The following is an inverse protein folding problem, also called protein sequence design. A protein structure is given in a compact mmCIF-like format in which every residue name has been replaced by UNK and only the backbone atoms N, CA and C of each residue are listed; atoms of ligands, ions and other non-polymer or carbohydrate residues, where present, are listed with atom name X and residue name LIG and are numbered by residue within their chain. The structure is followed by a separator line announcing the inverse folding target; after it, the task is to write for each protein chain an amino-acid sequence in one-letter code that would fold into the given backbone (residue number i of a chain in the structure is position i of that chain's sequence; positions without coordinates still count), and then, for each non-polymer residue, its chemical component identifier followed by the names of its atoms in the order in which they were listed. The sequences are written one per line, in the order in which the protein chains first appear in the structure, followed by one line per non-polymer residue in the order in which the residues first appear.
data_IF_751779676402
#
_entry.id   IF_751779676402
#
_cell.length_a   1.000
_cell.length_b   1.000
_cell.length_c   1.000
_cell.angle_alpha   90.00
_cell.angle_beta   90.00
_cell.angle_gamma   90.00
#
_symmetry.space_group_name_H-M   'P 1'
#
loop_
_entity.id
_entity.type
_entity.pdbx_description
1 polymer ?
#
# COMPACT_ATOMS: atom_id res chain seq x y z
N UNK A 1 21.26 30.25 -19.02
CA UNK A 1 20.64 29.18 -19.82
C UNK A 1 19.87 27.86 -19.11
N UNK A 2 18.77 28.57 -19.35
CA UNK A 2 17.74 27.55 -18.56
C UNK A 2 17.51 26.64 -19.50
N UNK A 3 17.50 25.25 -19.24
CA UNK A 3 17.53 23.69 -19.65
C UNK A 3 15.70 23.55 -19.41
N UNK A 4 15.42 24.26 -20.77
CA UNK A 4 13.62 23.53 -20.88
C UNK A 4 13.92 22.27 -21.88
N UNK A 5 14.01 21.51 -20.96
CA UNK A 5 13.45 19.88 -21.45
C UNK A 5 12.25 20.32 -22.68
N UNK A 6 12.20 19.58 -24.32
CA UNK A 6 11.00 19.59 -24.59
C UNK A 6 10.22 18.67 -24.47
N UNK A 7 9.64 18.88 -23.61
CA UNK A 7 8.30 17.70 -23.44
C UNK A 7 7.43 18.18 -24.86
N UNK A 8 7.79 17.39 -25.92
CA UNK A 8 6.26 17.39 -26.78
C UNK A 8 5.13 16.89 -25.89
N UNK A 9 4.29 17.77 -26.20
CA UNK A 9 2.51 17.38 -25.65
C UNK A 9 1.89 16.30 -25.63
N UNK A 10 2.76 15.41 -26.68
CA UNK A 10 2.26 13.80 -26.62
C UNK A 10 3.23 13.11 -26.14
N UNK A 11 3.98 13.42 -25.33
CA UNK A 11 5.13 12.24 -24.10
C UNK A 11 3.91 12.14 -22.86
N UNK A 12 3.85 10.94 -22.66
CA UNK A 12 2.97 10.14 -21.69
C UNK A 12 3.73 9.68 -20.21
N UNK A 13 3.69 11.24 -19.35
CA UNK A 13 4.58 10.45 -18.25
C UNK A 13 3.81 9.62 -17.65
N UNK A 14 4.72 8.27 -17.12
CA UNK A 14 4.43 7.62 -15.94
C UNK A 14 5.03 7.38 -14.67
N UNK A 15 4.26 7.14 -13.97
CA UNK A 15 5.18 7.18 -12.07
C UNK A 15 6.05 6.05 -12.42
N UNK A 16 7.23 5.78 -11.72
CA UNK A 16 8.29 4.83 -11.76
C UNK A 16 7.18 3.87 -10.80
N UNK A 17 6.31 4.02 -9.66
CA UNK A 17 5.95 3.07 -8.98
C UNK A 17 5.14 1.99 -10.20
N UNK A 18 4.43 2.87 -11.02
CA UNK A 18 3.59 2.01 -12.21
C UNK A 18 4.81 0.76 -12.86
N UNK A 19 5.45 1.80 -13.33
CA UNK A 19 6.49 1.22 -14.15
C UNK A 19 7.45 -0.10 -13.26
N UNK A 20 7.32 -0.18 -12.00
CA UNK A 20 7.69 -1.14 -11.55
C UNK A 20 6.87 -2.70 -10.85
N UNK A 21 5.42 -2.08 -10.99
CA UNK A 21 4.62 -2.74 -11.20
C UNK A 21 4.66 -3.57 -12.25
N UNK A 22 4.65 -3.07 -13.26
CA UNK A 22 4.34 -3.64 -14.52
C UNK A 22 5.56 -4.88 -14.57
N UNK A 23 6.66 -4.42 -14.71
CA UNK A 23 8.21 -5.01 -14.52
C UNK A 23 7.82 -5.82 -14.11
N UNK A 24 7.33 -6.05 -12.16
CA UNK A 24 6.80 -7.09 -11.55
C UNK A 24 5.70 -8.20 -11.91
N UNK A 25 4.90 -7.90 -13.10
CA UNK A 25 4.01 -8.66 -13.05
C UNK A 25 4.65 -9.43 -14.45
N UNK A 26 5.25 -8.76 -15.37
CA UNK A 26 6.01 -9.46 -15.93
C UNK A 26 6.71 -10.54 -16.04
N UNK A 27 7.75 -9.91 -14.95
CA UNK A 27 8.90 -10.95 -13.91
C UNK A 27 8.27 -12.11 -13.54
N UNK A 28 7.33 -12.02 -12.65
CA UNK A 28 6.34 -12.81 -11.53
C UNK A 28 5.90 -13.52 -12.02
N UNK A 29 4.73 -13.53 -12.53
CA UNK A 29 3.08 -13.53 -13.19
C UNK A 29 2.91 -13.46 -14.91
N UNK A 30 3.56 -13.55 -15.26
CA UNK A 30 3.40 -13.91 -17.31
C UNK A 30 2.02 -14.88 -17.45
N UNK A 31 2.40 -16.16 -16.60
CA UNK A 31 0.92 -16.89 -17.06
C UNK A 31 -0.08 -15.93 -17.00
N UNK A 32 -0.46 -15.67 -16.07
CA UNK A 32 -1.78 -14.78 -15.53
C UNK A 32 -1.90 -13.27 -16.44
N UNK A 33 -0.68 -12.61 -17.25
CA UNK A 33 -1.06 -11.90 -18.09
C UNK A 33 -1.96 -12.50 -19.87
N UNK A 34 -0.99 -13.71 -19.80
CA UNK A 34 -1.64 -14.41 -21.36
C UNK A 34 -2.80 -15.05 -20.93
N UNK A 35 -3.18 -15.72 -19.56
CA UNK A 35 -4.45 -16.40 -19.36
C UNK A 35 -5.36 -15.26 -19.68
N UNK A 36 -5.34 -14.24 -19.10
CA UNK A 36 -6.44 -12.57 -18.90
C UNK A 36 -6.53 -12.05 -20.56
N UNK A 37 -5.49 -12.37 -21.62
CA UNK A 37 -6.23 -12.07 -22.67
C UNK A 37 -6.47 -13.21 -23.41
N UNK A 38 -5.55 -14.10 -23.13
CA UNK A 38 -6.47 -15.73 -23.86
C UNK A 38 -8.50 -15.51 -23.55
N UNK A 39 -8.59 -15.09 -22.51
CA UNK A 39 -10.01 -15.25 -21.66
C UNK A 39 -10.42 -14.22 -22.45
N UNK A 40 -9.83 -12.86 -22.36
CA UNK A 40 -10.48 -11.89 -23.59
C UNK A 40 -10.98 -11.70 -24.94
N UNK A 41 -10.08 -12.50 -25.24
CA UNK A 41 -10.41 -12.73 -26.99
C UNK A 41 -11.33 -13.70 -27.31
N UNK A 42 -11.30 -15.03 -26.11
CA UNK A 42 -12.63 -15.72 -26.08
C UNK A 42 -13.84 -14.71 -25.78
N UNK A 43 -14.12 -13.75 -24.79
CA UNK A 43 -15.20 -12.92 -24.37
C UNK A 43 -15.92 -11.97 -25.22
N UNK A 44 -15.14 -12.04 -26.49
CA UNK A 44 -15.50 -10.92 -27.31
C UNK A 44 -14.80 -10.04 -28.23
N UNK A 45 -13.31 -10.06 -28.03
CA UNK A 45 -12.38 -8.89 -28.13
C UNK A 45 -11.97 -9.61 -29.52
N UNK A 46 -11.92 -10.79 -29.76
CA UNK A 46 -11.57 -11.40 -31.12
C UNK A 46 -12.54 -10.73 -32.22
N UNK A 47 -13.96 -10.37 -31.82
CA UNK A 47 -15.05 -9.93 -32.70
C UNK A 47 -15.22 -8.63 -32.72
N UNK A 48 -14.89 -7.62 -31.65
CA UNK A 48 -14.41 -6.82 -31.95
C UNK A 48 -13.62 -5.88 -32.67
N UNK A 49 -12.08 -6.79 -32.77
CA UNK A 49 -11.10 -6.68 -33.59
C UNK A 49 -11.35 -6.90 -35.07
N UNK A 50 -11.74 -7.77 -35.35
CA UNK A 50 -12.45 -8.59 -36.35
C UNK A 50 -13.40 -7.21 -37.27
N UNK A 51 -14.18 -6.37 -36.16
CA UNK A 51 -14.94 -5.56 -36.86
C UNK A 51 -14.29 -4.26 -37.34
N UNK A 52 -13.28 -4.15 -36.45
CA UNK A 52 -12.26 -3.00 -36.47
C UNK A 52 -11.31 -2.66 -37.74
N UNK A 53 -10.81 -4.43 -37.68
CA UNK A 53 -9.95 -3.90 -38.97
C UNK A 53 -10.98 -4.18 -40.65
N UNK A 54 -12.16 -3.91 -40.52
CA UNK A 54 -12.62 -3.16 -41.69
C UNK A 54 -12.69 -1.81 -41.60
N UNK A 55 -12.70 -0.97 -40.70
CA UNK A 55 -12.84 0.37 -40.48
C UNK A 55 -11.49 1.29 -40.17
N UNK A 56 -10.66 1.23 -41.36
CA UNK A 56 -8.93 2.00 -41.30
C UNK A 56 -9.09 2.86 -40.62
N UNK A 57 -9.76 3.51 -39.37
CA UNK A 57 -9.74 4.27 -38.24
C UNK A 57 -9.50 4.46 -36.82
N UNK A 58 -8.43 3.61 -36.27
CA UNK A 58 -7.82 4.25 -35.45
C UNK A 58 -7.16 5.54 -35.09
N UNK A 59 -8.30 6.19 -34.89
CA UNK A 59 -7.97 7.55 -34.26
C UNK A 59 -7.17 7.97 -33.41
N UNK A 60 -5.70 8.31 -33.64
CA UNK A 60 -4.51 8.42 -32.68
C UNK A 60 -5.06 8.82 -31.64
N UNK A 61 -6.04 9.88 -31.13
CA UNK A 61 -6.34 10.20 -30.14
C UNK A 61 -6.99 9.34 -28.99
N UNK A 62 -7.78 8.28 -29.58
CA UNK A 62 -8.66 7.26 -28.79
C UNK A 62 -7.83 6.38 -28.64
N UNK A 63 -6.46 6.21 -29.09
CA UNK A 63 -5.63 5.42 -28.70
C UNK A 63 -4.73 5.95 -27.28
N UNK A 64 -4.12 7.26 -27.11
CA UNK A 64 -3.84 7.63 -26.30
C UNK A 64 -4.88 8.12 -25.36
N UNK A 65 -6.52 8.26 -25.04
CA UNK A 65 -7.28 8.15 -23.83
C UNK A 65 -7.58 6.75 -23.59
N UNK A 66 -7.07 5.89 -24.34
CA UNK A 66 -7.73 4.48 -23.80
C UNK A 66 -6.25 3.85 -22.96
N UNK A 67 -4.99 4.62 -23.52
CA UNK A 67 -3.27 3.90 -22.35
C UNK A 67 -3.78 4.72 -21.23
N UNK A 68 -4.13 6.30 -21.60
CA UNK A 68 -4.33 7.06 -19.81
C UNK A 68 -5.18 6.36 -19.28
N UNK A 69 -6.37 5.86 -19.82
CA UNK A 69 -7.84 5.52 -18.25
C UNK A 69 -7.15 3.92 -18.29
N UNK A 70 -6.10 3.17 -19.15
CA UNK A 70 -5.48 1.34 -18.71
C UNK A 70 -4.35 2.06 -17.41
N UNK A 71 -3.63 3.01 -17.31
CA UNK A 71 -2.86 3.63 -16.46
C UNK A 71 -3.44 4.01 -15.57
N UNK A 72 -4.37 5.11 -15.61
CA UNK A 72 -5.27 5.10 -14.43
C UNK A 72 -5.65 4.44 -13.39
N UNK A 73 -6.41 3.14 -14.30
CA UNK A 73 -6.98 1.76 -13.85
C UNK A 73 -5.97 1.33 -12.81
N UNK A 74 -4.65 1.24 -13.28
CA UNK A 74 -3.93 0.26 -12.50
C UNK A 74 -3.44 1.78 -11.75
N UNK A 75 -3.34 2.98 -11.64
CA UNK A 75 -3.01 3.58 -10.63
C UNK A 75 -3.52 3.43 -9.03
N UNK A 76 -4.84 3.69 -9.90
CA UNK A 76 -6.10 3.88 -8.70
C UNK A 76 -6.19 2.45 -8.06
N UNK A 77 -6.04 0.91 -8.75
CA UNK A 77 -5.75 -0.08 -8.02
C UNK A 77 -4.67 -0.07 -7.45
N UNK A 78 -3.52 0.04 -7.46
CA UNK A 78 -2.36 0.09 -6.29
C UNK A 78 -2.66 1.15 -5.18
N UNK A 79 -2.95 2.62 -5.52
CA UNK A 79 -3.33 2.69 -4.58
C UNK A 79 -4.55 2.28 -2.98
N UNK A 80 -5.58 1.94 -3.66
CA UNK A 80 -6.99 0.97 -3.21
C UNK A 80 -6.06 -0.36 -2.48
N UNK A 81 -5.30 -0.79 -2.99
CA UNK A 81 -4.36 -2.23 -2.52
C UNK A 81 -3.21 -1.68 -1.53
N UNK A 82 -2.89 -0.65 -1.23
CA UNK A 82 -1.58 0.01 -0.47
C UNK A 82 -2.49 0.75 0.56
N UNK A 83 -3.71 1.28 0.45
CA UNK A 83 -4.89 1.82 1.50
C UNK A 83 -5.00 0.85 2.42
N UNK A 84 -5.82 -0.08 1.52
CA UNK A 84 -6.63 -1.19 1.87
C UNK A 84 -5.54 -2.21 3.33
N UNK A 85 -3.96 -2.24 2.59
CA UNK A 85 -3.48 -2.53 3.78
C UNK A 85 -2.79 -1.76 5.06
N UNK A 86 -3.19 -0.52 4.37
CA UNK A 86 -2.71 0.97 6.00
C UNK A 86 -3.78 0.48 6.31
N UNK A 87 -4.83 0.70 6.43
CA UNK A 87 -6.12 0.62 6.92
C UNK A 87 -6.29 -0.88 8.12
N UNK A 88 -5.57 -1.93 7.54
CA UNK A 88 -5.61 -2.98 7.91
C UNK A 88 -3.92 -3.61 9.20
N UNK A 89 -3.29 -2.46 8.82
CA UNK A 89 -2.61 -2.10 9.87
C UNK A 89 -3.10 -1.28 11.18
N UNK A 90 -2.48 -2.11 12.30
CA UNK A 90 -2.99 -1.31 13.55
C UNK A 90 -1.94 -0.25 14.25
N UNK A 91 -2.35 0.77 13.93
CA UNK A 91 -2.19 2.06 13.74
C UNK A 91 -0.95 2.23 15.09
N UNK A 92 -0.08 2.88 14.89
CA UNK A 92 0.55 3.42 16.15
C UNK A 92 -0.42 4.68 17.01
N UNK A 93 -1.41 5.26 16.00
CA UNK A 93 -1.86 6.45 16.74
C UNK A 93 -3.26 5.29 17.69
N UNK A 94 -3.31 4.26 17.22
CA UNK A 94 -4.12 3.05 18.15
C UNK A 94 -3.50 3.10 19.60
N UNK A 95 -2.24 3.44 19.55
CA UNK A 95 -1.50 3.03 20.53
C UNK A 95 -1.06 4.44 21.53
N UNK A 96 -1.08 5.51 21.26
CA UNK A 96 -0.68 6.53 21.39
C UNK A 96 -1.69 7.76 22.51
N UNK A 97 -2.98 7.20 22.63
CA UNK A 97 -4.42 7.61 23.10
C UNK A 97 -4.36 6.75 24.25
N UNK A 98 -3.47 5.73 24.41
CA UNK A 98 -3.38 4.37 25.26
C UNK A 98 -2.12 4.76 25.99
N UNK A 99 -1.09 5.58 25.52
CA UNK A 99 0.09 5.98 26.16
C UNK A 99 -0.02 7.41 26.98
N UNK A 100 -0.78 7.38 26.14
CA UNK A 100 -1.30 9.32 26.78
C UNK A 100 -2.34 9.13 28.00
N UNK A 101 -3.25 8.06 28.54
CA UNK A 101 -4.00 7.79 29.20
C UNK A 101 -2.85 6.93 30.61
N UNK A 102 -1.73 6.43 30.10
CA UNK A 102 -0.65 6.20 31.50
C UNK A 102 -0.29 7.03 32.34
N UNK A 103 -0.59 7.41 33.47
CA UNK A 103 0.11 8.25 34.66
C UNK A 103 1.65 7.99 34.76
N UNK A 104 2.35 8.79 34.06
CA UNK A 104 3.70 8.95 34.21
C UNK A 104 4.65 8.84 35.33
N UNK A 105 3.68 9.52 36.71
CA UNK A 105 3.99 9.09 38.02
C UNK A 105 4.06 8.18 38.74
N UNK A 106 3.47 6.91 37.72
CA UNK A 106 3.42 5.20 38.09
C UNK A 106 3.57 3.92 37.35
N UNK A 107 4.44 4.55 36.55
CA UNK A 107 4.87 3.94 35.42
C UNK A 107 6.45 4.66 34.27
N UNK A 108 7.41 4.11 34.04
CA UNK A 108 9.03 4.37 33.59
C UNK A 108 8.39 4.21 32.50
N UNK A 109 8.73 5.96 31.74
CA UNK A 109 9.16 6.24 30.36
C UNK A 109 9.59 4.99 29.56
N UNK A 110 10.63 4.77 29.90
CA UNK A 110 11.57 3.45 29.08
C UNK A 110 10.70 1.89 29.36
N UNK A 111 10.04 1.50 30.17
CA UNK A 111 9.25 0.88 30.03
C UNK A 111 7.68 0.44 29.34
N UNK A 112 7.27 1.91 29.00
CA UNK A 112 5.97 2.08 28.01
C UNK A 112 6.75 2.00 26.99
N UNK A 113 7.77 3.03 26.53
CA UNK A 113 8.57 3.27 25.13
C UNK A 113 8.51 1.52 24.84
N UNK A 114 9.64 0.46 25.58
CA UNK A 114 9.71 -0.40 25.42
C UNK A 114 8.71 -1.36 24.79
N UNK A 115 7.72 -1.69 25.91
CA UNK A 115 6.04 -2.31 26.00
C UNK A 115 5.65 -1.77 24.08
N UNK A 116 5.20 -0.71 23.72
CA UNK A 116 5.05 -0.60 22.53
C UNK A 116 5.59 -0.67 21.43
N UNK A 117 7.20 -0.95 21.57
CA UNK A 117 7.76 -1.17 20.82
C UNK A 117 7.28 -2.51 20.57
N UNK A 118 7.35 -3.30 21.22
CA UNK A 118 7.41 -5.20 21.29
C UNK A 118 5.84 -5.02 20.89
N UNK A 119 5.05 -4.18 21.32
CA UNK A 119 3.43 -4.38 20.49
C UNK A 119 3.35 -3.78 18.85
N UNK A 120 4.08 -3.16 18.59
CA UNK A 120 4.09 -2.72 17.27
C UNK A 120 4.55 -4.06 16.86
N UNK A 121 5.62 -4.83 17.25
CA UNK A 121 6.46 -5.73 16.17
C UNK A 121 5.75 -7.16 16.41
N UNK A 122 5.07 -7.66 17.50
CA UNK A 122 3.73 -8.39 17.63
C UNK A 122 2.58 -8.25 17.17
N UNK A 123 1.95 -6.80 16.61
CA UNK A 123 0.81 -6.96 15.53
C UNK A 123 1.67 -6.51 14.26
N UNK A 124 2.62 -6.86 13.86
CA UNK A 124 3.02 -6.92 12.51
C UNK A 124 3.17 -8.86 12.58
N UNK A 125 2.95 -9.38 13.44
CA UNK A 125 3.33 -10.87 13.28
C UNK A 125 1.82 -11.56 13.20
N UNK A 126 0.73 -11.07 13.82
CA UNK A 126 -0.26 -11.23 14.25
C UNK A 126 -1.52 -10.54 14.23
N UNK A 127 -1.86 -10.23 12.18
CA UNK A 127 -2.59 -9.46 12.17
C UNK A 127 -4.28 -9.90 12.52
N UNK A 128 -4.87 -8.80 13.71
CA UNK A 128 -5.95 -8.91 13.89
C UNK A 128 -6.06 -9.25 15.39
N UNK A 129 -5.23 -9.17 15.94
CA UNK A 129 -5.22 -9.01 17.54
C UNK A 129 -5.59 -7.10 18.01
N UNK A 130 -6.23 -7.34 19.23
CA UNK A 130 -6.58 -5.83 19.45
C UNK A 130 -5.44 -5.38 20.29
N UNK A 131 -4.69 -4.00 19.61
CA UNK A 131 -3.64 -3.57 19.93
C UNK A 131 -3.50 -2.88 21.43
N UNK A 132 -4.58 -2.32 22.40
CA UNK A 132 -5.09 -1.94 23.41
C UNK A 132 -4.44 -3.52 24.32
N UNK A 133 -5.30 -4.33 24.14
CA UNK A 133 -4.77 -6.08 25.05
C UNK A 133 -3.51 -6.00 24.86
N UNK A 134 -2.94 -6.02 23.70
CA UNK A 134 -1.91 -6.48 23.35
C UNK A 134 -0.41 -5.79 24.16
N UNK A 135 -0.64 -4.28 24.16
CA UNK A 135 0.31 -3.09 24.62
C UNK A 135 -0.10 -3.68 26.28
N UNK A 136 -1.34 -3.67 27.23
CA UNK A 136 -1.36 -4.21 28.37
C UNK A 136 -0.81 -5.44 29.20
N UNK A 137 -0.49 -6.28 27.91
CA UNK A 137 0.26 -7.84 28.47
C UNK A 137 1.49 -7.22 28.45
N UNK A 138 1.92 -6.39 27.04
CA UNK A 138 3.45 -6.36 27.12
C UNK A 138 3.90 -5.29 28.06
N UNK A 139 2.92 -4.70 28.45
CA UNK A 139 3.16 -3.62 29.39
C UNK A 139 3.18 -4.09 31.23
N UNK A 140 2.47 -5.17 31.37
CA UNK A 140 2.56 -5.84 32.50
C UNK A 140 3.42 -6.67 32.80
N UNK A 141 4.00 -7.83 31.38
CA UNK A 141 4.85 -8.66 31.66
C UNK A 141 6.55 -7.71 31.79
N UNK A 142 6.34 -6.04 31.50
CA UNK A 142 8.28 -5.55 31.76
C UNK A 142 7.75 -4.85 33.11
N UNK A 143 6.32 -4.22 33.56
CA UNK A 143 6.09 -3.52 34.74
C UNK A 143 7.04 -4.05 35.89
N UNK A 144 8.07 -3.76 36.73
CA UNK A 144 8.20 -4.01 37.67
C UNK A 144 8.13 -3.11 38.97
N UNK A 145 6.69 -2.96 39.59
CA UNK A 145 6.47 -2.23 40.95
C UNK A 145 7.02 -1.95 42.11
N UNK A 146 8.18 -2.92 42.24
CA UNK A 146 8.81 -2.95 43.58
C UNK A 146 10.29 -2.47 43.19
N UNK A 147 10.72 -1.46 42.16
CA UNK A 147 11.54 -0.76 42.28
C UNK A 147 11.06 0.76 42.26
N UNK A 148 11.02 1.31 43.48
CA UNK A 148 10.59 2.31 44.10
C UNK A 148 12.20 2.67 44.02
N UNK A 149 13.06 3.50 42.86
CA UNK A 149 14.06 4.20 43.36
C UNK A 149 13.45 5.56 44.32
N UNK A 150 13.88 5.06 45.76
CA UNK A 150 13.59 6.26 46.56
C UNK A 150 14.96 7.63 46.13
N UNK A 151 14.56 8.71 45.18
CA UNK A 151 15.42 9.29 45.11
C UNK A 151 15.10 10.47 46.59
N UNK A 152 16.01 10.37 47.26
CA UNK A 152 16.51 11.78 48.12
C UNK A 152 16.86 12.61 46.96
#
# INVERSE_FOLDING_TARGET
MENQFPFDENQLVISFELLSLINWIVKHQPETVRRLVENLLKTGLQEKLAKQRKTDLFDEMNLQESIVEFFGLFEQSLVEATEARSINQPSPQALAATIESIDSSSCDHDIIALSAQRTTRALKRNVGQDAKDLFYKELLKSWNPRNKRSYH
#
